data_IF_526995768483
#
_entry.id   IF_526995768483
#
_cell.length_a   1.000
_cell.length_b   1.000
_cell.length_c   1.000
_cell.angle_alpha   90.00
_cell.angle_beta   90.00
_cell.angle_gamma   90.00
#
_symmetry.space_group_name_H-M   'P 1'
#
loop_
_entity.id
_entity.type
_entity.pdbx_description
1 polymer ?
#
# COMPACT_ATOMS: atom_id res chain seq x y z
N UNK A 1 -41.25 9.73 -34.81
CA UNK A 1 -39.88 10.46 -35.37
C UNK A 1 -39.62 10.13 -36.50
N UNK A 2 -39.06 11.20 -37.58
CA UNK A 2 -38.97 10.93 -38.82
C UNK A 2 -38.09 10.16 -39.37
N UNK A 3 -38.00 9.28 -40.03
CA UNK A 3 -36.51 8.61 -40.62
C UNK A 3 -35.30 8.87 -40.58
N UNK A 4 -35.37 10.56 -41.22
CA UNK A 4 -34.51 10.95 -41.67
C UNK A 4 -33.71 11.71 -40.53
N UNK A 5 -34.27 12.02 -39.53
CA UNK A 5 -33.41 12.51 -38.37
C UNK A 5 -32.97 11.24 -37.40
N UNK A 6 -33.51 10.43 -37.62
CA UNK A 6 -32.94 8.94 -36.57
C UNK A 6 -31.70 8.69 -37.65
N UNK A 7 -32.19 8.99 -39.06
CA UNK A 7 -30.43 8.29 -39.83
C UNK A 7 -29.34 9.39 -39.94
N UNK A 8 -29.74 10.66 -39.76
CA UNK A 8 -28.92 11.70 -39.34
C UNK A 8 -28.46 11.81 -37.72
N UNK A 9 -29.39 11.53 -36.80
CA UNK A 9 -28.43 11.05 -35.21
C UNK A 9 -27.56 10.24 -35.19
N UNK A 10 -27.88 9.04 -36.09
CA UNK A 10 -27.27 7.67 -35.86
C UNK A 10 -25.98 7.85 -36.56
N UNK A 11 -26.10 8.92 -37.30
CA UNK A 11 -24.72 9.00 -38.46
C UNK A 11 -23.62 9.83 -37.33
N UNK A 12 -24.04 10.85 -37.30
CA UNK A 12 -23.37 11.91 -36.25
C UNK A 12 -22.78 11.07 -34.65
N UNK A 13 -24.07 10.35 -34.30
CA UNK A 13 -23.05 9.47 -33.57
C UNK A 13 -22.17 8.45 -33.50
N UNK A 14 -21.98 8.31 -34.56
CA UNK A 14 -20.77 6.96 -35.08
C UNK A 14 -19.85 7.87 -35.02
N UNK A 15 -19.82 9.01 -35.69
CA UNK A 15 -18.31 9.88 -35.71
C UNK A 15 -17.94 10.71 -34.69
N UNK A 16 -18.90 10.81 -33.61
CA UNK A 16 -18.22 11.11 -32.16
C UNK A 16 -17.47 9.47 -31.87
N UNK A 17 -18.09 8.58 -32.07
CA UNK A 17 -17.59 7.19 -31.40
C UNK A 17 -16.08 7.25 -31.84
N UNK A 18 -15.98 7.16 -33.34
CA UNK A 18 -14.59 7.18 -33.65
C UNK A 18 -13.43 7.90 -33.43
N UNK A 19 -13.64 9.22 -32.81
CA UNK A 19 -12.85 9.79 -32.23
C UNK A 19 -12.39 10.06 -30.93
N UNK A 20 -13.04 9.33 -29.79
CA UNK A 20 -12.91 8.66 -28.96
C UNK A 20 -12.01 7.21 -28.90
N UNK A 21 -11.95 6.27 -29.47
CA UNK A 21 -10.66 5.58 -29.91
C UNK A 21 -9.24 6.60 -29.97
N UNK A 22 -9.28 8.31 -29.85
CA UNK A 22 -8.38 8.40 -29.91
C UNK A 22 -7.82 9.39 -29.11
N UNK A 23 -8.65 8.96 -28.24
CA UNK A 23 -7.79 9.40 -26.41
C UNK A 23 -7.15 8.58 -25.95
N UNK A 24 -6.12 8.22 -26.65
CA UNK A 24 -4.82 7.89 -26.37
C UNK A 24 -4.73 8.23 -24.87
N UNK A 25 -5.28 7.79 -23.40
CA UNK A 25 -4.47 7.84 -22.15
C UNK A 25 -3.37 8.09 -22.36
N UNK A 26 -2.94 9.47 -21.62
CA UNK A 26 -0.95 9.29 -21.67
C UNK A 26 -0.04 8.29 -20.83
N UNK A 27 -1.17 7.43 -20.07
CA UNK A 27 -0.66 6.43 -19.39
C UNK A 27 0.61 5.19 -20.37
N UNK A 28 0.91 5.45 -21.50
CA UNK A 28 2.00 4.80 -22.34
C UNK A 28 3.30 4.57 -22.34
N UNK A 29 3.56 5.71 -21.01
CA UNK A 29 4.97 5.67 -20.98
C UNK A 29 4.92 6.18 -19.23
N UNK A 30 4.23 5.81 -18.04
CA UNK A 30 4.26 5.54 -16.86
C UNK A 30 5.66 4.36 -17.48
N UNK A 31 6.62 5.18 -16.32
CA UNK A 31 8.44 4.57 -16.14
C UNK A 31 8.01 3.34 -15.98
N UNK A 32 8.73 2.49 -16.61
CA UNK A 32 9.26 0.78 -16.29
C UNK A 32 9.51 0.88 -14.71
N UNK A 33 10.26 1.79 -14.39
CA UNK A 33 11.14 1.69 -13.17
C UNK A 33 10.14 2.51 -11.97
N UNK A 34 9.01 2.31 -11.81
CA UNK A 34 7.75 2.61 -10.71
C UNK A 34 8.00 1.34 -10.05
N UNK A 35 7.98 1.33 -8.33
CA UNK A 35 8.11 0.04 -7.73
C UNK A 35 6.90 0.37 -7.27
N UNK A 36 6.07 -0.07 -7.01
CA UNK A 36 4.84 -0.32 -5.68
C UNK A 36 4.92 -0.94 -4.65
N UNK A 37 4.28 -0.61 -4.00
CA UNK A 37 4.74 -1.04 -2.37
C UNK A 37 2.95 -1.98 -1.67
N UNK A 38 3.19 -2.67 -0.96
CA UNK A 38 2.20 -2.84 -0.16
C UNK A 38 2.16 -2.79 1.37
N UNK A 39 1.38 -1.52 1.51
CA UNK A 39 1.23 -1.32 3.30
C UNK A 39 0.87 -2.52 4.49
N UNK A 40 0.88 -3.25 5.61
CA UNK A 40 0.28 -3.68 6.17
C UNK A 40 -1.50 -3.10 6.39
N UNK A 41 -1.60 -2.05 6.88
CA UNK A 41 -2.89 -1.64 6.81
C UNK A 41 -3.90 -2.16 5.53
N UNK A 42 -3.33 -2.03 4.49
CA UNK A 42 -4.34 -2.51 3.50
C UNK A 42 -5.07 -3.96 3.31
N UNK A 43 -4.61 -4.51 4.34
CA UNK A 43 -4.86 -6.06 4.41
C UNK A 43 -5.38 -6.42 6.33
N UNK A 44 -4.38 -6.04 6.53
CA UNK A 44 -4.70 -6.34 8.49
C UNK A 44 -5.24 -4.83 9.02
N UNK A 45 -6.68 -5.35 9.43
CA UNK A 45 -7.08 -4.10 9.89
C UNK A 45 -6.82 -4.28 11.94
N UNK A 46 -5.87 -5.21 12.12
CA UNK A 46 -6.00 -4.91 13.79
C UNK A 46 -4.26 -4.87 13.98
N UNK A 47 -4.00 -4.18 15.03
CA UNK A 47 -2.33 -4.03 15.66
C UNK A 47 -2.17 -5.58 15.94
N UNK A 48 -1.32 -5.50 16.62
CA UNK A 48 -0.26 -7.02 17.27
C UNK A 48 -1.00 -7.02 18.32
N UNK A 49 -1.48 -8.11 17.94
CA UNK A 49 -2.42 -9.19 19.18
C UNK A 49 -3.79 -8.92 19.52
N UNK A 50 -3.96 -8.24 18.30
CA UNK A 50 -5.93 -7.65 18.04
C UNK A 50 -6.35 -9.18 17.15
N UNK A 51 -7.76 -9.01 17.06
CA UNK A 51 -8.26 -9.98 16.17
C UNK A 51 -8.39 -9.46 15.01
N UNK A 52 -7.43 -10.16 14.23
CA UNK A 52 -7.69 -9.40 12.65
C UNK A 52 -9.07 -10.23 12.33
N UNK A 53 -9.87 -9.40 11.62
CA UNK A 53 -11.08 -10.33 10.46
C UNK A 53 -10.89 -11.04 9.45
N UNK A 54 -9.77 -11.12 8.46
CA UNK A 54 -8.90 -11.87 8.20
C UNK A 54 -7.96 -13.08 8.45
N UNK A 55 -7.74 -12.72 10.24
CA UNK A 55 -6.75 -13.65 11.31
C UNK A 55 -5.01 -13.79 9.99
N UNK A 56 -4.98 -12.37 9.37
CA UNK A 56 -3.43 -12.97 8.84
C UNK A 56 -2.59 -12.39 9.42
N UNK A 57 -1.67 -13.53 9.69
CA UNK A 57 -0.14 -12.95 10.43
C UNK A 57 0.86 -12.16 10.29
N UNK A 58 1.62 -10.93 10.38
CA UNK A 58 2.14 -10.20 9.94
C UNK A 58 3.15 -10.70 9.05
N UNK A 59 4.18 -12.00 10.02
CA UNK A 59 4.80 -12.98 9.28
C UNK A 59 4.69 -13.78 8.11
N UNK A 60 3.45 -13.73 7.63
CA UNK A 60 2.71 -14.45 6.50
C UNK A 60 2.59 -13.46 5.39
N UNK A 61 2.53 -12.29 5.70
CA UNK A 61 1.93 -10.54 4.89
C UNK A 61 2.90 -10.70 3.66
N UNK A 62 5.04 -11.36 4.08
CA UNK A 62 5.28 -10.75 2.67
C UNK A 62 4.96 -11.83 1.51
N UNK A 63 4.13 -13.27 1.80
CA UNK A 63 4.47 -13.81 0.94
C UNK A 63 2.69 -13.72 0.58
N UNK A 64 1.56 -13.21 0.92
CA UNK A 64 0.37 -12.46 1.14
C UNK A 64 0.80 -11.41 -0.10
N UNK A 65 1.68 -10.47 -0.31
CA UNK A 65 2.14 -9.41 -1.02
C UNK A 65 2.90 -9.94 -2.50
N UNK A 66 3.04 -11.28 -1.64
CA UNK A 66 4.05 -12.02 -3.88
C UNK A 66 3.05 -12.50 -4.03
N UNK A 67 2.06 -13.10 -3.75
CA UNK A 67 0.49 -13.62 -4.46
C UNK A 67 -0.11 -12.77 -4.94
N UNK A 68 -0.02 -11.27 -4.68
CA UNK A 68 -0.90 -10.46 -5.19
C UNK A 68 -0.14 -9.43 -6.25
N UNK A 69 1.32 -10.06 -6.53
CA UNK A 69 2.38 -9.39 -7.67
C UNK A 69 3.02 -8.22 -7.08
N UNK A 70 3.33 -8.01 -5.36
CA UNK A 70 3.83 -6.89 -5.06
C UNK A 70 5.49 -7.52 -4.78
N UNK A 71 6.65 -6.90 -5.04
CA UNK A 71 7.83 -7.68 -4.66
C UNK A 71 8.31 -6.58 -3.70
N UNK A 72 7.47 -4.97 -3.30
CA UNK A 72 7.93 -4.24 -2.24
C UNK A 72 6.80 -4.43 -1.05
N UNK A 73 7.11 -4.30 0.28
CA UNK A 73 6.34 -3.92 1.29
C UNK A 73 7.15 -3.30 2.23
N UNK A 74 5.92 -2.03 2.56
CA UNK A 74 5.79 -1.39 3.50
C UNK A 74 6.00 -2.13 5.68
N UNK A 75 6.66 -1.60 6.16
CA UNK A 75 6.22 -2.16 7.49
C UNK A 75 5.84 -1.01 8.53
N UNK A 76 4.95 -1.83 9.04
CA UNK A 76 4.17 -0.71 10.40
C UNK A 76 4.35 -0.85 11.39
N UNK A 77 4.49 0.07 12.18
CA UNK A 77 4.88 -0.51 13.83
C UNK A 77 3.79 -1.10 14.40
N UNK A 78 2.61 -0.76 14.06
CA UNK A 78 1.49 -1.14 14.94
C UNK A 78 1.13 -2.46 14.60
N UNK A 79 1.80 -3.00 13.67
CA UNK A 79 1.78 -4.67 13.34
C UNK A 79 2.39 -5.71 14.44
N UNK A 80 3.57 -4.77 14.50
CA UNK A 80 4.81 -5.93 15.25
C UNK A 80 4.93 -5.64 16.68
N UNK A 81 4.90 -6.60 17.35
CA UNK A 81 5.26 -6.57 18.65
C UNK A 81 5.86 -5.55 19.45
N UNK A 82 5.51 -4.84 19.99
CA UNK A 82 5.92 -3.68 21.47
C UNK A 82 7.25 -3.89 21.39
N UNK A 83 7.84 -4.88 21.73
CA UNK A 83 9.49 -5.43 22.30
C UNK A 83 10.18 -6.51 20.79
N UNK A 84 10.47 -5.68 19.90
CA UNK A 84 10.88 -6.50 18.60
C UNK A 84 12.04 -7.34 19.20
N UNK A 85 12.36 -8.88 19.43
CA UNK A 85 12.85 -9.13 19.61
C UNK A 85 14.14 -9.87 18.10
N UNK A 86 15.37 -9.72 18.11
CA UNK A 86 15.82 -10.29 16.98
C UNK A 86 15.82 -11.52 16.23
N UNK A 87 15.13 -12.09 17.13
CA UNK A 87 14.25 -13.46 16.57
C UNK A 87 12.93 -13.57 15.60
N UNK A 88 12.45 -12.50 15.86
CA UNK A 88 11.28 -12.28 15.24
C UNK A 88 11.64 -11.62 13.85
N UNK A 89 12.69 -10.34 13.99
CA UNK A 89 13.29 -9.46 12.72
C UNK A 89 13.81 -10.62 12.01
N UNK A 90 14.38 -11.78 12.45
CA UNK A 90 15.00 -12.98 11.74
C UNK A 90 14.03 -13.89 10.93
N UNK A 91 13.35 -14.01 12.13
CA UNK A 91 12.05 -15.12 11.35
C UNK A 91 11.31 -13.88 9.71
N UNK A 92 10.87 -12.72 10.02
CA UNK A 92 10.46 -11.72 9.01
C UNK A 92 11.54 -11.58 7.69
N UNK A 93 12.66 -11.28 7.75
CA UNK A 93 13.41 -11.02 6.94
C UNK A 93 14.09 -12.94 6.30
N UNK A 94 13.89 -13.60 6.86
CA UNK A 94 13.85 -15.73 6.18
C UNK A 94 12.75 -15.77 5.23
N UNK A 95 11.45 -15.16 6.00
CA UNK A 95 10.32 -15.02 4.64
C UNK A 95 10.56 -13.86 3.83
N UNK A 96 11.24 -12.86 3.85
CA UNK A 96 10.89 -11.83 2.80
C UNK A 96 12.11 -12.58 1.65
N UNK A 97 13.07 -12.88 2.10
CA UNK A 97 14.14 -13.29 1.32
C UNK A 97 13.72 -15.00 0.33
N UNK A 98 12.91 -15.75 1.23
CA UNK A 98 12.47 -17.22 0.57
C UNK A 98 11.23 -16.71 -0.75
N UNK A 99 10.64 -15.54 -0.41
CA UNK A 99 9.36 -15.17 -0.98
C UNK A 99 9.76 -14.16 -2.15
N UNK A 100 11.14 -13.64 -2.21
CA UNK A 100 11.84 -12.60 -2.91
C UNK A 100 11.06 -11.17 -2.84
N UNK A 101 11.03 -10.73 -1.86
CA UNK A 101 10.23 -9.34 -1.02
C UNK A 101 11.03 -9.03 -0.52
N UNK A 102 11.00 -7.36 -0.74
CA UNK A 102 12.00 -6.57 0.03
C UNK A 102 11.44 -5.30 0.66
N UNK A 103 11.69 -4.93 2.01
CA UNK A 103 11.01 -3.61 2.16
C UNK A 103 11.60 -2.88 1.76
N UNK A 104 10.70 -2.05 1.75
CA UNK A 104 10.92 -0.34 1.08
C UNK A 104 10.92 0.59 2.30
N UNK A 105 9.46 0.58 2.85
CA UNK A 105 10.05 2.08 4.08
C UNK A 105 9.35 1.10 5.48
N UNK A 106 9.83 2.13 6.43
CA UNK A 106 9.15 1.46 8.11
C UNK A 106 8.59 2.84 8.66
N UNK A 107 6.90 2.74 8.60
CA UNK A 107 5.85 3.43 8.69
C UNK A 107 5.38 3.84 10.34
N UNK A 108 6.23 4.81 10.80
CA UNK A 108 5.82 5.31 12.34
C UNK A 108 4.97 6.27 12.47
N UNK A 109 3.84 6.49 13.53
CA UNK A 109 2.88 7.41 13.12
C UNK A 109 1.79 6.76 14.67
N UNK A 110 1.29 7.92 14.58
CA UNK A 110 0.55 7.88 15.95
C UNK A 110 0.43 7.41 17.02
N UNK A 111 1.76 7.51 17.77
CA UNK A 111 2.53 7.16 19.16
C UNK A 111 3.18 8.44 19.91
N UNK A 112 2.42 9.99 20.04
CA UNK A 112 2.96 11.03 20.43
C UNK A 112 3.30 11.69 19.19
N UNK A 113 3.64 13.02 19.24
CA UNK A 113 3.76 14.25 18.60
C UNK A 113 5.44 14.68 18.88
N UNK A 114 5.94 15.01 17.44
CA UNK A 114 7.23 14.97 17.64
C UNK A 114 7.43 16.66 17.78
N UNK A 115 6.39 17.33 17.66
CA UNK A 115 5.90 18.72 17.58
C UNK A 115 4.55 19.17 18.67
N UNK A 116 5.29 18.51 19.94
CA UNK A 116 4.66 18.36 20.77
C UNK A 116 4.57 19.98 21.92
N UNK A 117 4.26 20.95 22.12
CA UNK A 117 4.81 22.21 22.83
C UNK A 117 5.81 21.63 23.95
N UNK A 118 4.82 20.56 24.97
CA UNK A 118 5.44 20.27 25.90
C UNK A 118 6.92 19.09 25.76
N UNK A 119 7.40 19.83 26.27
CA UNK A 119 8.72 19.04 26.17
C UNK A 119 9.06 17.69 26.65
N UNK A 120 8.44 17.24 27.55
CA UNK A 120 8.63 15.59 27.88
C UNK A 120 7.76 14.67 27.20
N UNK A 121 6.54 15.28 26.51
CA UNK A 121 5.31 14.72 25.42
C UNK A 121 6.52 14.79 24.05
N UNK A 122 7.14 15.33 23.59
CA UNK A 122 8.06 15.67 22.49
C UNK A 122 8.95 14.74 22.92
N UNK A 123 9.88 14.69 23.69
CA UNK A 123 11.06 13.45 24.30
C UNK A 123 10.71 12.22 24.14
N UNK A 124 9.31 11.92 24.70
CA UNK A 124 8.78 10.33 24.88
C UNK A 124 8.38 10.32 23.10
N UNK A 125 7.86 11.22 22.48
CA UNK A 125 7.81 10.88 21.08
C UNK A 125 8.71 10.78 20.31
N UNK A 126 10.13 10.98 20.30
CA UNK A 126 10.91 11.02 19.75
C UNK A 126 11.79 9.27 20.20
N UNK A 127 11.64 9.18 21.59
CA UNK A 127 12.34 7.58 21.96
C UNK A 127 11.75 6.81 21.31
N UNK A 128 10.20 7.26 21.04
CA UNK A 128 9.32 5.94 20.47
C UNK A 128 10.05 5.70 18.85
N UNK A 129 9.90 7.17 18.29
CA UNK A 129 10.10 7.05 16.51
C UNK A 129 11.69 6.92 16.56
N UNK A 130 13.04 6.65 17.32
CA UNK A 130 14.04 6.32 17.61
C UNK A 130 13.99 4.64 17.35
N UNK A 131 12.96 4.13 18.35
CA UNK A 131 13.22 2.67 18.22
C UNK A 131 12.89 1.95 17.30
N UNK A 132 12.02 2.40 16.39
CA UNK A 132 11.61 1.66 15.44
C UNK A 132 12.25 2.43 13.84
#
# INVERSE_FOLDING_TARGET
MKRRNFLNSFALSMIGLSNYAAIKLPFKNFNKKIKITLTPWSLIRSGYGGNDPLNIDLLEFPKVAKSLGFDFIDHEMFHYPPNLKPQYIRKMNTIMEKENVHSAVMLTGGRGDIGDKDKSKRKKAISIYKYW
#
